data_IF_536870765646
#
_entry.id   IF_536870765646
#
_cell.length_a   1.000
_cell.length_b   1.000
_cell.length_c   1.000
_cell.angle_alpha   90.00
_cell.angle_beta   90.00
_cell.angle_gamma   90.00
#
_symmetry.space_group_name_H-M   'P 1'
#
loop_
_entity.id
_entity.type
_entity.pdbx_description
1 polymer ?
#
# COMPACT_ATOMS: atom_id res chain seq x y z
N UNK A 1 47.20 0.61 33.37
CA UNK A 1 46.76 0.88 32.57
C UNK A 1 45.51 -0.29 31.75
N UNK A 2 44.32 1.08 31.84
CA UNK A 2 43.24 0.09 32.09
C UNK A 2 42.79 0.75 30.24
N UNK A 3 42.57 -0.91 29.17
CA UNK A 3 42.23 -1.05 28.11
C UNK A 3 40.95 -0.22 27.46
N UNK A 4 40.50 0.63 26.69
CA UNK A 4 39.11 0.75 26.75
C UNK A 4 38.67 0.23 25.69
N UNK A 5 37.79 -0.98 25.60
CA UNK A 5 37.61 -1.44 24.92
C UNK A 5 36.01 -0.16 23.98
N UNK A 6 36.16 -0.10 22.98
CA UNK A 6 35.54 0.98 22.31
C UNK A 6 33.76 0.17 22.06
N UNK A 7 33.04 -0.06 22.36
CA UNK A 7 31.71 -0.72 21.75
C UNK A 7 31.40 -0.29 20.46
N UNK A 8 31.02 -0.65 20.00
CA UNK A 8 30.99 -0.07 18.05
C UNK A 8 28.85 -0.08 18.38
N UNK A 9 28.57 0.83 18.03
CA UNK A 9 26.82 1.42 17.87
C UNK A 9 26.11 0.13 17.21
N UNK A 10 25.03 -0.23 18.30
CA UNK A 10 24.33 -1.26 17.54
C UNK A 10 23.54 -0.42 16.62
N UNK A 11 24.23 -0.96 15.12
CA UNK A 11 23.13 -0.85 14.22
C UNK A 11 21.75 -1.31 14.20
N UNK A 12 20.82 -0.03 14.53
CA UNK A 12 19.17 -0.75 14.51
C UNK A 12 18.57 -1.29 13.00
N UNK A 13 17.49 -1.99 13.52
CA UNK A 13 17.08 -2.70 12.08
C UNK A 13 17.14 -1.79 10.95
N UNK A 14 17.82 -2.60 9.96
CA UNK A 14 17.24 -1.82 8.68
C UNK A 14 15.93 -2.19 7.93
N UNK A 15 15.74 -1.21 7.34
CA UNK A 15 13.89 -0.96 7.69
C UNK A 15 14.21 -1.30 5.72
N UNK A 16 13.15 -2.34 5.29
CA UNK A 16 13.69 -2.45 4.00
C UNK A 16 12.77 -1.31 3.32
N UNK A 17 13.29 -1.44 1.97
CA UNK A 17 12.91 0.01 0.91
C UNK A 17 11.75 0.30 0.36
N UNK A 18 11.18 -1.04 0.54
CA UNK A 18 9.80 -1.55 0.50
C UNK A 18 8.90 0.08 1.07
N UNK A 19 9.04 -0.10 2.68
CA UNK A 19 8.49 0.65 3.40
C UNK A 19 9.51 1.74 3.48
N UNK A 20 10.41 1.74 3.56
CA UNK A 20 11.26 3.30 3.56
C UNK A 20 10.59 4.43 2.44
N UNK A 21 10.60 3.60 1.27
CA UNK A 21 10.19 4.28 0.19
C UNK A 21 8.83 4.59 -0.17
N UNK A 22 7.69 3.69 1.05
CA UNK A 22 6.34 3.66 0.72
C UNK A 22 6.08 5.61 0.28
N UNK A 23 5.01 5.84 -0.41
CA UNK A 23 4.85 7.01 -0.78
C UNK A 23 3.56 7.40 0.84
N UNK A 24 4.08 8.97 1.10
CA UNK A 24 3.34 9.38 2.60
C UNK A 24 2.04 10.27 1.87
N UNK A 25 1.70 11.06 0.93
CA UNK A 25 1.20 11.68 -0.35
C UNK A 25 0.69 11.24 -0.80
N UNK A 26 -0.82 11.56 -1.24
CA UNK A 26 -1.33 10.88 -2.68
C UNK A 26 -0.54 11.75 -4.31
N UNK A 27 0.26 12.50 -3.92
CA UNK A 27 0.80 12.90 -5.28
C UNK A 27 1.95 11.84 -5.74
N UNK A 28 2.86 11.01 -4.84
CA UNK A 28 3.81 10.66 -4.65
C UNK A 28 3.69 9.47 -4.69
N UNK A 29 2.35 9.17 -5.73
CA UNK A 29 1.77 7.81 -5.84
C UNK A 29 1.81 8.09 -7.81
N UNK A 30 2.79 6.85 -7.82
CA UNK A 30 2.91 6.65 -9.87
C UNK A 30 1.90 5.59 -10.15
N UNK A 31 1.36 6.30 -11.59
CA UNK A 31 0.65 5.68 -11.95
C UNK A 31 -1.09 5.82 -11.45
N UNK A 32 -1.58 5.12 -12.35
CA UNK A 32 -3.26 4.87 -12.02
C UNK A 32 -3.74 6.85 -11.93
N UNK A 33 -3.24 7.51 -12.88
CA UNK A 33 -3.87 8.98 -12.82
C UNK A 33 -5.47 9.53 -12.06
N UNK A 34 -6.10 8.27 -12.81
CA UNK A 34 -7.88 8.94 -12.69
C UNK A 34 -7.85 8.68 -11.21
N UNK A 35 -7.38 7.45 -10.93
CA UNK A 35 -7.86 6.74 -9.48
C UNK A 35 -6.80 8.10 -8.42
N UNK A 36 -5.74 8.40 -8.55
CA UNK A 36 -4.94 9.43 -7.80
C UNK A 36 -5.74 10.77 -8.01
N UNK A 37 -6.07 10.82 -9.26
CA UNK A 37 -6.70 12.31 -9.52
C UNK A 37 -7.93 12.69 -8.12
N UNK A 38 -8.59 11.29 -8.33
CA UNK A 38 -9.92 11.75 -7.36
C UNK A 38 -9.85 11.37 -5.81
N UNK A 39 -8.76 10.61 -5.49
CA UNK A 39 -7.36 10.65 -4.14
C UNK A 39 -7.47 12.06 -3.92
N UNK A 40 -6.66 12.89 -5.05
CA UNK A 40 -6.20 14.01 -4.76
C UNK A 40 -7.41 14.91 -4.07
N UNK A 41 -8.79 14.92 -4.95
CA UNK A 41 -10.00 16.25 -4.80
C UNK A 41 -10.40 15.28 -3.52
N UNK A 42 -10.54 14.51 -3.01
CA UNK A 42 -10.96 13.73 -1.45
C UNK A 42 -9.81 14.49 -0.60
N UNK A 43 -8.99 14.51 -0.89
CA UNK A 43 -7.44 14.78 0.11
C UNK A 43 -8.30 16.20 0.66
N UNK A 44 -8.24 16.92 -0.34
CA UNK A 44 -8.07 18.69 -0.47
C UNK A 44 -9.83 19.05 0.03
N UNK A 45 -11.03 18.31 -0.22
CA UNK A 45 -12.24 18.76 -0.09
C UNK A 45 -12.25 18.10 1.98
N UNK A 46 -11.98 17.22 2.19
CA UNK A 46 -11.62 16.31 3.71
C UNK A 46 -12.72 15.54 3.73
N UNK A 47 -13.85 15.32 2.96
CA UNK A 47 -15.20 14.73 3.18
C UNK A 47 -15.33 13.33 2.57
N UNK A 48 -13.96 13.02 3.16
CA UNK A 48 -13.72 11.02 2.05
C UNK A 48 -14.89 10.46 2.60
N UNK A 49 -16.16 9.56 1.45
CA UNK A 49 -16.87 8.40 1.29
C UNK A 49 -16.23 7.28 1.92
N UNK A 50 -16.68 6.41 1.97
CA UNK A 50 -16.76 4.86 2.21
C UNK A 50 -15.82 4.58 0.71
N UNK A 51 -14.73 4.30 0.82
CA UNK A 51 -14.02 3.80 -0.25
C UNK A 51 -13.59 2.13 -0.52
N UNK A 52 -13.64 1.62 -1.70
CA UNK A 52 -13.46 0.35 -2.20
C UNK A 52 -11.73 0.25 -3.25
N UNK A 53 -10.72 0.35 -2.94
CA UNK A 53 -9.47 0.11 -3.99
C UNK A 53 -9.78 -1.37 -4.13
N UNK A 54 -10.00 -1.54 -6.13
CA UNK A 54 -9.91 -2.97 -6.51
C UNK A 54 -8.68 -2.61 -7.26
N UNK A 55 -7.90 -3.79 -7.62
CA UNK A 55 -7.23 -3.79 -8.72
C UNK A 55 -5.87 -5.29 -8.34
N UNK A 56 -5.52 -5.51 -8.96
CA UNK A 56 -4.42 -6.53 -9.16
C UNK A 56 -3.21 -6.24 -7.91
N UNK A 57 -2.52 -6.97 -7.32
CA UNK A 57 -1.25 -6.97 -6.55
C UNK A 57 -0.04 -5.79 -6.48
N UNK A 58 0.24 -5.51 -5.85
CA UNK A 58 1.40 -4.49 -6.07
C UNK A 58 1.21 -3.11 -6.94
N UNK A 59 0.08 -2.79 -6.85
CA UNK A 59 -0.68 -1.36 -7.81
C UNK A 59 -0.52 -0.10 -6.92
N UNK A 60 -0.38 -0.63 -5.73
CA UNK A 60 -0.38 0.39 -4.58
C UNK A 60 -1.61 0.92 -4.14
N UNK A 61 -2.34 -0.05 -3.96
CA UNK A 61 -4.22 0.22 -2.89
C UNK A 61 -3.80 0.87 -1.92
N UNK A 62 -3.50 -0.45 -1.08
CA UNK A 62 -2.66 -0.15 0.62
C UNK A 62 -2.17 1.48 0.45
N UNK A 63 -1.10 1.70 0.09
CA UNK A 63 -0.22 2.75 0.20
C UNK A 63 -0.96 3.89 -0.36
N UNK A 64 -2.10 3.95 -1.59
CA UNK A 64 -2.71 5.10 -2.03
C UNK A 64 -3.53 5.59 -0.74
N UNK A 65 -4.49 4.19 0.29
CA UNK A 65 -5.51 4.44 1.00
C UNK A 65 -4.22 5.18 2.25
N UNK A 66 -3.60 4.48 2.65
CA UNK A 66 -2.28 5.13 3.92
C UNK A 66 -1.99 6.48 3.40
N UNK A 67 -1.47 6.90 2.57
CA UNK A 67 -0.88 8.43 1.91
C UNK A 67 -2.31 9.25 2.02
N UNK A 68 -3.54 8.59 1.56
CA UNK A 68 -4.71 9.44 1.66
C UNK A 68 -5.19 9.84 3.02
N UNK A 69 -4.77 8.98 4.44
CA UNK A 69 -5.44 9.25 5.51
C UNK A 69 -4.02 9.80 6.00
N UNK A 70 -2.90 9.94 5.98
CA UNK A 70 -1.95 10.55 6.22
C UNK A 70 -2.28 12.22 6.07
N UNK A 71 -2.32 12.17 4.97
CA UNK A 71 -3.31 13.86 4.33
C UNK A 71 -4.27 14.19 4.47
N UNK A 72 -5.25 13.07 5.11
CA UNK A 72 -6.75 13.94 5.72
C UNK A 72 -6.20 13.74 7.20
N UNK A 73 -5.55 13.29 8.15
CA UNK A 73 -5.34 13.56 9.35
C UNK A 73 -4.26 13.67 9.96
N UNK A 74 -2.84 14.00 9.48
CA UNK A 74 -1.94 14.54 9.89
C UNK A 74 -1.38 13.94 11.10
N UNK A 75 -1.35 15.08 11.97
CA UNK A 75 -0.71 14.50 13.39
C UNK A 75 -1.82 13.28 13.87
N UNK A 76 -3.14 13.88 14.02
CA UNK A 76 -3.96 12.87 14.96
C UNK A 76 -4.39 11.50 14.22
N UNK A 77 -3.29 10.76 12.99
CA UNK A 77 -3.10 9.58 12.16
C UNK A 77 -3.43 8.69 12.94
N UNK A 78 -2.58 8.67 13.91
CA UNK A 78 -1.97 7.07 15.29
C UNK A 78 -3.16 7.18 15.81
N UNK A 79 -4.13 8.16 16.50
CA UNK A 79 -5.28 7.96 17.07
C UNK A 79 -6.80 7.73 16.61
N UNK A 80 -6.63 8.28 15.19
CA UNK A 80 -8.25 8.18 14.20
C UNK A 80 -7.72 7.28 13.01
N UNK A 81 -6.80 6.43 12.93
CA UNK A 81 -6.87 5.23 11.81
C UNK A 81 -6.96 4.20 12.60
N UNK A 82 -7.16 2.77 12.13
CA UNK A 82 -7.51 1.77 12.71
C UNK A 82 -7.07 0.73 11.40
N UNK A 83 -5.55 0.57 11.05
CA UNK A 83 -5.48 -0.66 10.16
C UNK A 83 -5.60 -1.84 10.38
N UNK A 84 -6.04 -3.07 9.37
CA UNK A 84 -6.51 -3.95 10.01
C UNK A 84 -6.17 -4.67 8.38
N UNK A 85 -5.10 -5.83 8.65
CA UNK A 85 -5.13 -6.96 7.24
C UNK A 85 -6.24 -8.13 7.89
N UNK A 86 -6.93 -8.29 6.70
CA UNK A 86 -8.07 -9.35 7.09
C UNK A 86 -7.93 -10.68 6.70
N UNK A 87 -6.71 -10.78 6.45
CA UNK A 87 -6.16 -12.07 6.43
C UNK A 87 -5.83 -12.86 7.56
N UNK A 88 -4.93 -11.78 8.54
CA UNK A 88 -4.12 -12.46 9.51
C UNK A 88 -4.95 -12.87 10.87
N UNK A 89 -5.62 -11.96 10.94
CA UNK A 89 -7.24 -11.87 11.69
C UNK A 89 -7.95 -13.13 11.60
N UNK A 90 -7.70 -13.90 11.92
CA UNK A 90 -8.99 -15.01 11.33
C UNK A 90 -9.40 -15.53 12.44
N UNK A 91 -10.52 -14.47 13.23
CA UNK A 91 -11.17 -14.46 14.20
C UNK A 91 -12.54 -13.28 13.88
N UNK A 92 -13.29 -13.86 12.82
CA UNK A 92 -14.69 -13.10 12.41
C UNK A 92 -15.15 -12.08 13.95
N UNK A 93 -14.75 -12.63 15.08
CA UNK A 93 -15.19 -11.78 16.12
C UNK A 93 -14.34 -11.02 16.91
N UNK A 94 -13.05 -10.90 16.38
CA UNK A 94 -11.92 -10.20 17.06
C UNK A 94 -11.99 -9.04 15.92
N UNK A 95 -11.98 -9.09 14.81
CA UNK A 95 -12.08 -8.06 13.51
C UNK A 95 -13.44 -7.10 14.11
N UNK A 96 -14.81 -7.48 14.49
CA UNK A 96 -15.86 -7.39 14.56
C UNK A 96 -15.62 -6.42 15.83
N UNK A 97 -14.88 -6.95 17.24
CA UNK A 97 -14.97 -6.28 18.34
C UNK A 97 -14.16 -5.12 18.37
N UNK A 98 -12.91 -5.50 17.46
CA UNK A 98 -11.56 -4.41 17.42
C UNK A 98 -12.60 -2.73 16.31
N UNK A 99 -13.24 -3.04 15.40
CA UNK A 99 -13.79 -2.13 14.36
C UNK A 99 -15.03 -1.72 15.44
N UNK A 100 -16.16 -2.13 16.24
CA UNK A 100 -16.75 -1.34 16.67
C UNK A 100 -16.17 -1.04 17.98
N UNK A 101 -15.14 -1.12 18.83
CA UNK A 101 -14.47 -0.55 20.18
C UNK A 101 -13.97 0.71 19.29
N UNK A 102 -13.00 0.75 17.93
CA UNK A 102 -12.22 2.23 17.62
C UNK A 102 -13.49 2.61 16.91
N UNK A 103 -14.99 2.39 16.56
CA UNK A 103 -15.85 3.20 15.73
C UNK A 103 -16.55 3.84 16.60
N UNK A 104 -16.54 3.43 18.35
CA UNK A 104 -16.82 3.33 19.29
C UNK A 104 -16.15 5.01 20.16
N UNK A 105 -15.20 5.00 19.93
CA UNK A 105 -14.15 5.81 20.42
C UNK A 105 -14.65 7.15 20.11
N UNK A 106 -14.46 8.15 21.10
CA UNK A 106 -14.70 9.78 20.78
C UNK A 106 -12.97 9.86 20.28
N UNK A 107 -12.99 10.58 19.28
CA UNK A 107 -11.68 11.64 18.87
C UNK A 107 -12.29 12.47 18.46
N UNK A 108 -11.04 13.57 19.01
CA UNK A 108 -11.83 15.09 18.39
C UNK A 108 -11.00 15.42 17.11
N UNK A 109 -11.25 15.76 15.96
CA UNK A 109 -11.32 16.08 14.92
C UNK A 109 -11.47 16.98 14.10
N UNK A 110 -10.66 17.84 13.12
CA UNK A 110 -11.26 18.87 12.96
C UNK A 110 -12.97 19.27 12.09
N UNK A 111 -13.39 19.88 11.86
CA UNK A 111 -14.56 20.11 11.04
C UNK A 111 -14.10 19.06 9.29
N UNK A 112 -15.32 18.41 9.64
CA UNK A 112 -15.14 17.16 8.11
C UNK A 112 -14.37 16.45 7.58
N UNK A 113 -13.60 16.06 9.25
CA UNK A 113 -12.54 14.74 9.17
C UNK A 113 -13.04 14.02 10.10
N UNK A 114 -13.00 12.76 9.87
CA UNK A 114 -13.56 11.40 10.14
C UNK A 114 -12.11 10.64 10.58
N UNK A 115 -13.09 9.38 11.79
CA UNK A 115 -11.86 8.04 11.45
C UNK A 115 -11.87 7.50 10.65
N UNK A 116 -10.49 6.82 10.12
CA UNK A 116 -10.70 6.04 9.28
C UNK A 116 -10.48 4.70 9.68
N UNK A 117 -10.97 3.35 8.86
CA UNK A 117 -10.66 2.23 9.45
C UNK A 117 -10.28 1.57 7.94
N UNK A 118 -9.12 0.76 7.75
CA UNK A 118 -8.34 0.27 6.73
C UNK A 118 -8.86 -0.67 6.64
N UNK A 119 -9.22 -1.57 5.82
CA UNK A 119 -9.17 -3.33 5.54
C UNK A 119 -8.29 -3.45 4.67
N UNK A 120 -7.21 -3.76 4.77
CA UNK A 120 -6.46 -4.93 3.79
C UNK A 120 -7.12 -6.07 3.38
N UNK A 121 -6.80 -6.42 2.14
CA UNK A 121 -7.32 -7.98 1.32
C UNK A 121 -8.70 -8.37 1.77
N UNK A 122 -9.61 -6.98 1.82
CA UNK A 122 -10.77 -6.96 2.23
C UNK A 122 -11.56 -8.28 1.58
N UNK A 123 -11.41 -8.90 0.37
CA UNK A 123 -11.86 -9.97 -0.58
C UNK A 123 -11.87 -11.21 0.47
N UNK A 124 -10.43 -11.64 0.93
CA UNK A 124 -10.26 -12.52 2.39
C UNK A 124 -11.55 -12.93 3.27
N UNK A 125 -12.04 -11.87 3.60
CA UNK A 125 -13.27 -11.74 4.66
C UNK A 125 -14.13 -12.72 3.98
N UNK A 126 -14.95 -13.52 4.72
CA UNK A 126 -16.02 -14.45 5.15
C UNK A 126 -17.35 -13.47 4.52
N UNK A 127 -18.51 -14.29 4.07
CA UNK A 127 -19.42 -13.48 4.09
C UNK A 127 -20.40 -13.05 5.12
N UNK A 128 -20.24 -13.88 6.22
CA UNK A 128 -20.86 -13.38 7.49
C UNK A 128 -20.28 -12.28 8.38
N UNK A 129 -18.42 -11.97 8.04
CA UNK A 129 -17.91 -10.86 9.00
C UNK A 129 -18.29 -9.58 7.82
N UNK A 130 -18.44 -9.77 6.26
CA UNK A 130 -18.81 -8.55 5.41
C UNK A 130 -20.21 -7.89 6.15
N UNK A 131 -21.40 -8.71 6.00
CA UNK A 131 -22.68 -8.54 6.83
C UNK A 131 -22.51 -7.74 7.99
N UNK A 132 -21.63 -8.28 9.11
CA UNK A 132 -21.86 -7.47 10.32
C UNK A 132 -21.00 -6.41 10.35
N UNK A 133 -19.68 -6.70 9.62
CA UNK A 133 -19.26 -5.01 8.93
C UNK A 133 -20.27 -3.77 8.08
N UNK A 134 -21.28 -4.50 7.44
CA UNK A 134 -22.05 -3.09 6.56
C UNK A 134 -22.88 -2.83 7.92
N UNK A 135 -23.43 -3.03 8.86
CA UNK A 135 -23.76 -2.67 9.81
C UNK A 135 -23.58 -1.72 10.58
N UNK A 136 -22.32 -1.83 11.38
CA UNK A 136 -21.25 -0.99 11.59
C UNK A 136 -20.95 0.18 10.45
N UNK A 137 -20.55 -0.15 9.50
CA UNK A 137 -20.63 1.03 8.73
C UNK A 137 -21.57 1.91 8.74
N UNK A 138 -22.87 1.52 8.62
CA UNK A 138 -24.28 2.30 8.91
C UNK A 138 -24.27 2.70 9.62
N UNK A 139 -24.36 2.78 11.24
CA UNK A 139 -24.39 3.11 12.67
C UNK A 139 -23.50 4.13 12.34
N UNK A 140 -22.21 3.94 12.40
CA UNK A 140 -20.62 4.64 12.85
C UNK A 140 -20.41 5.62 11.71
N UNK A 141 -21.53 6.03 10.38
CA UNK A 141 -21.29 6.76 9.01
C UNK A 141 -21.09 7.95 9.31
N UNK A 142 -21.43 9.06 10.47
CA UNK A 142 -21.25 9.87 10.86
C UNK A 142 -19.70 10.52 11.17
N UNK A 143 -19.23 9.31 12.11
CA UNK A 143 -17.65 9.31 13.07
C UNK A 143 -17.08 9.42 12.01
N UNK A 144 -17.07 7.54 11.33
CA UNK A 144 -16.41 6.50 11.20
C UNK A 144 -16.27 6.79 9.76
N UNK A 145 -15.27 6.57 8.62
CA UNK A 145 -14.87 6.16 7.32
C UNK A 145 -14.78 5.11 7.02
N UNK A 146 -14.66 4.35 5.72
CA UNK A 146 -14.22 3.13 6.05
C UNK A 146 -13.51 3.02 4.32
N UNK A 147 -11.69 2.14 4.41
CA UNK A 147 -11.16 2.09 3.17
C UNK A 147 -10.76 0.85 3.12
N UNK A 148 -11.57 0.24 1.97
CA UNK A 148 -10.94 -1.28 1.71
C UNK A 148 -10.11 -1.06 0.51
N UNK A 149 -9.01 -2.29 0.97
CA UNK A 149 -8.59 -2.29 -0.34
C UNK A 149 -9.01 -4.05 -0.65
N UNK A 150 -8.91 -4.55 -1.72
CA UNK A 150 -9.16 -5.72 -2.26
C UNK A 150 -8.44 -6.04 -3.83
N UNK A 151 -8.24 -7.23 -4.05
CA UNK A 151 -7.78 -7.65 -5.50
C UNK A 151 -8.89 -7.75 -6.58
N UNK A 152 -10.10 -8.43 -6.12
CA UNK A 152 -11.59 -8.31 -6.77
C UNK A 152 -12.90 -7.90 -6.23
N UNK A 153 -12.99 -7.03 -6.67
CA UNK A 153 -14.52 -6.32 -5.95
C UNK A 153 -15.57 -7.06 -5.96
N UNK A 154 -15.45 -8.04 -7.00
CA UNK A 154 -16.63 -9.13 -6.61
C UNK A 154 -16.78 -10.00 -5.55
N UNK A 155 -15.67 -9.98 -5.21
CA UNK A 155 -15.56 -11.00 -3.80
C UNK A 155 -16.57 -10.32 -2.32
N UNK A 156 -16.61 -9.00 -2.87
CA UNK A 156 -17.25 -8.18 -1.27
C UNK A 156 -18.47 -8.51 -2.23
N UNK A 157 -19.21 -7.96 -0.92
CA UNK A 157 -21.32 -7.78 -0.77
C UNK A 157 -21.45 -6.55 -1.39
N UNK A 158 -22.20 -6.97 -2.61
CA UNK A 158 -23.20 -5.64 -2.57
C UNK A 158 -23.36 -4.82 -2.22
N UNK A 159 -23.62 -4.89 -0.68
CA UNK A 159 -24.48 -4.01 0.21
C UNK A 159 -23.64 -3.45 0.60
N UNK A 160 -22.04 -3.77 0.81
CA UNK A 160 -21.10 -2.55 1.17
C UNK A 160 -20.51 -2.14 -0.23
N UNK A 161 -20.65 -2.78 -1.21
CA UNK A 161 -20.02 -1.91 -2.87
C UNK A 161 -21.22 -0.40 -2.52
N UNK A 162 -22.60 -1.07 -2.53
CA UNK A 162 -23.40 0.02 -3.07
C UNK A 162 -23.02 1.27 -2.25
N UNK A 163 -22.55 1.45 -1.10
CA UNK A 163 -21.77 2.15 -0.10
C UNK A 163 -21.14 3.11 -0.43
N UNK A 164 -20.15 2.27 -0.93
CA UNK A 164 -18.65 2.86 -1.20
C UNK A 164 -18.62 3.54 -2.68
N UNK A 165 -17.68 4.18 -2.54
CA UNK A 165 -16.68 5.15 -4.11
C UNK A 165 -15.97 3.94 -4.47
N UNK A 166 -16.06 3.41 -5.36
CA UNK A 166 -15.55 2.27 -6.21
C UNK A 166 -14.24 3.12 -6.74
N UNK A 167 -12.83 2.77 -6.77
CA UNK A 167 -11.69 3.36 -7.42
C UNK A 167 -10.79 1.96 -7.83
N UNK A 168 -10.71 1.48 -9.08
CA UNK A 168 -10.53 0.75 -9.84
C UNK A 168 -8.69 0.98 -10.15
N UNK A 169 -7.69 0.39 -9.68
CA UNK A 169 -6.58 0.14 -10.13
C UNK A 169 -6.27 -0.48 -11.27
N UNK A 170 -5.18 -0.63 -12.38
CA UNK A 170 -4.72 -1.11 -13.14
C UNK A 170 -3.04 -1.37 -12.43
N UNK A 171 -2.64 -2.48 -13.62
CA UNK A 171 -1.38 -2.29 -13.30
C UNK A 171 -0.37 -1.28 -13.81
N UNK A 172 0.51 -1.15 -13.38
CA UNK A 172 1.57 -0.34 -13.29
C UNK A 172 2.38 -0.40 -14.92
N UNK A 173 2.43 0.44 -15.81
CA UNK A 173 4.00 0.27 -17.20
C UNK A 173 5.06 -0.01 -16.93
N UNK A 174 5.62 -0.35 -17.38
CA UNK A 174 7.00 -0.35 -17.41
C UNK A 174 7.70 0.78 -16.87
N UNK A 175 7.57 2.18 -17.69
CA UNK A 175 8.12 3.07 -17.69
C UNK A 175 7.77 3.99 -16.11
N UNK A 176 6.45 3.98 -16.34
CA UNK A 176 6.08 4.11 -14.73
C UNK A 176 6.76 3.66 -13.32
N UNK A 177 7.06 1.83 -13.40
CA UNK A 177 8.11 1.24 -12.18
C UNK A 177 9.19 1.87 -12.46
N UNK A 178 9.84 2.16 -13.74
CA UNK A 178 11.30 2.21 -14.23
C UNK A 178 11.41 4.06 -13.67
N UNK A 179 10.15 4.84 -14.00
CA UNK A 179 10.57 6.23 -13.16
C UNK A 179 10.58 6.38 -11.76
N UNK A 180 9.82 5.33 -10.77
CA UNK A 180 9.95 5.23 -9.55
C UNK A 180 11.22 4.53 -9.25
N UNK A 181 11.87 3.70 -9.71
CA UNK A 181 13.19 3.05 -9.56
C UNK A 181 14.46 3.59 -9.54
N UNK A 182 14.15 4.30 -10.28
CA UNK A 182 15.44 5.66 -10.28
C UNK A 182 15.00 6.86 -9.49
N UNK A 183 14.48 7.00 -9.19
CA UNK A 183 13.97 7.87 -7.75
C UNK A 183 14.92 7.72 -6.54
N UNK A 184 14.72 5.66 -6.20
CA UNK A 184 14.88 4.96 -5.30
C UNK A 184 16.53 5.00 -5.86
N UNK A 185 17.32 4.29 -6.78
CA UNK A 185 18.52 4.63 -7.09
C UNK A 185 19.16 5.82 -6.80
N UNK A 186 19.14 7.08 -7.27
CA UNK A 186 19.46 8.08 -6.55
C UNK A 186 19.60 8.61 -5.46
N UNK A 187 18.28 8.21 -4.84
CA UNK A 187 18.00 8.59 -3.06
C UNK A 187 19.35 7.58 -2.18
N UNK A 188 19.75 6.75 -3.08
CA UNK A 188 20.35 5.57 -1.87
C UNK A 188 21.59 5.56 -2.89
N UNK A 189 22.29 6.54 -3.39
CA UNK A 189 23.47 6.47 -4.13
C UNK A 189 23.74 5.45 -5.08
N UNK A 190 23.06 4.18 -5.12
CA UNK A 190 23.63 3.10 -5.86
C UNK A 190 24.02 3.19 -7.32
N UNK A 191 25.37 2.73 -7.34
CA UNK A 191 25.87 3.27 -8.51
C UNK A 191 25.59 2.54 -9.70
N UNK A 192 24.98 2.71 -10.81
CA UNK A 192 24.33 2.44 -11.69
C UNK A 192 25.48 2.61 -13.17
N UNK A 193 26.42 1.76 -12.89
CA UNK A 193 27.30 1.72 -14.27
C UNK A 193 26.17 1.82 -15.30
N UNK A 194 26.49 2.86 -16.47
CA UNK A 194 26.05 2.87 -17.56
C UNK A 194 25.19 1.93 -18.20
N UNK A 195 23.48 1.84 -18.49
CA UNK A 195 22.82 1.23 -19.60
C UNK A 195 22.84 1.91 -20.39
N UNK A 196 23.00 1.50 -22.08
CA UNK A 196 22.74 2.09 -23.00
C UNK A 196 21.49 1.88 -23.18
N UNK A 197 21.00 2.48 -24.06
CA UNK A 197 19.79 3.25 -24.58
C UNK A 197 18.93 1.70 -25.46
N UNK A 198 17.88 1.40 -24.21
CA UNK A 198 16.88 0.55 -25.55
C UNK A 198 16.07 -0.53 -24.43
N UNK A 199 17.11 -1.23 -23.48
CA UNK A 199 16.23 -2.43 -22.68
C UNK A 199 17.41 -2.30 -21.63
N UNK A 200 16.69 -2.20 -20.25
CA UNK A 200 16.86 -2.47 -18.90
C UNK A 200 17.83 -3.87 -18.82
N UNK A 201 19.16 -4.17 -19.03
CA UNK A 201 19.70 -5.18 -18.36
C UNK A 201 19.91 -4.58 -17.05
N UNK A 202 19.15 -5.59 -16.17
CA UNK A 202 19.55 -5.47 -14.71
C UNK A 202 20.80 -6.30 -14.50
N UNK A 203 21.62 -5.81 -14.39
CA UNK A 203 23.23 -6.85 -14.15
C UNK A 203 22.86 -7.43 -12.90
N UNK A 204 23.07 -8.84 -13.06
CA UNK A 204 23.08 -9.70 -11.72
C UNK A 204 23.45 -9.02 -10.53
N UNK A 205 24.29 -8.41 -10.58
CA UNK A 205 24.75 -7.37 -8.95
C UNK A 205 23.77 -6.75 -8.50
N UNK A 206 22.95 -6.37 -9.36
CA UNK A 206 22.03 -5.04 -8.96
C UNK A 206 20.68 -5.76 -8.36
N UNK A 207 20.66 -7.00 -9.03
CA UNK A 207 19.76 -8.21 -9.09
C UNK A 207 19.56 -8.67 -7.57
N UNK A 208 21.13 -9.21 -7.50
CA UNK A 208 21.26 -9.64 -6.19
C UNK A 208 21.33 -8.89 -4.59
N UNK A 209 21.71 -7.38 -5.03
CA UNK A 209 21.35 -6.33 -3.92
C UNK A 209 20.06 -6.13 -4.11
N UNK A 210 19.22 -6.00 -5.15
CA UNK A 210 17.72 -5.53 -4.72
C UNK A 210 16.63 -6.81 -3.40
N UNK A 211 17.29 -8.25 -4.44
CA UNK A 211 16.99 -9.30 -3.69
C UNK A 211 17.26 -9.52 -2.27
N UNK A 212 18.58 -9.16 -1.95
CA UNK A 212 18.76 -9.18 -0.54
C UNK A 212 18.19 -8.44 0.26
N UNK A 213 17.68 -7.36 -0.45
CA UNK A 213 17.13 -5.97 0.22
C UNK A 213 15.67 -5.89 0.50
N UNK A 214 15.05 -6.48 -0.89
CA UNK A 214 13.53 -6.61 -0.77
C UNK A 214 13.05 -8.07 0.02
N UNK A 215 12.86 -7.68 1.02
CA UNK A 215 12.66 -9.35 1.91
C UNK A 215 11.38 -9.79 1.84
N UNK A 216 10.65 -10.07 0.68
CA UNK A 216 9.32 -10.43 0.21
C UNK A 216 9.31 -11.58 -0.65
N UNK A 217 8.94 -12.57 -0.14
CA UNK A 217 8.62 -13.87 -1.52
C UNK A 217 7.22 -14.18 -1.78
N UNK A 218 6.79 -12.74 -1.95
CA UNK A 218 5.46 -12.57 -2.65
C UNK A 218 5.36 -11.82 -3.45
N UNK A 219 4.70 -11.85 -4.97
CA UNK A 219 4.68 -10.92 -5.78
C UNK A 219 5.45 -10.58 -6.99
N UNK A 220 5.64 -10.87 -7.83
CA UNK A 220 5.55 -10.39 -9.18
C UNK A 220 6.94 -9.91 -9.40
N UNK A 221 7.74 -9.52 -8.48
CA UNK A 221 8.83 -9.13 -9.33
C UNK A 221 10.20 -10.07 -9.94
N UNK A 222 10.01 -11.23 -9.12
CA UNK A 222 10.85 -12.02 -10.03
C UNK A 222 10.15 -13.31 -11.12
N UNK A 223 8.78 -12.61 -11.41
CA UNK A 223 8.08 -13.33 -12.62
C UNK A 223 8.36 -12.24 -13.42
N UNK A 224 8.44 -10.78 -13.16
CA UNK A 224 8.90 -9.98 -14.27
C UNK A 224 10.66 -10.12 -14.46
N UNK A 225 11.23 -10.46 -13.83
CA UNK A 225 12.67 -10.85 -14.01
C UNK A 225 12.59 -12.22 -14.60
N UNK A 226 11.63 -12.97 -14.48
CA UNK A 226 12.00 -14.56 -15.16
C UNK A 226 11.16 -14.24 -16.96
N UNK A 227 10.41 -13.31 -16.36
CA UNK A 227 9.42 -13.17 -17.89
C UNK A 227 10.75 -12.37 -19.03
N UNK A 228 11.45 -11.49 -18.53
CA UNK A 228 12.16 -10.58 -18.75
C UNK A 228 13.34 -11.36 -19.47
N UNK A 229 13.67 -12.35 -18.65
CA UNK A 229 15.18 -13.34 -18.68
C UNK A 229 14.61 -14.48 -20.42
N UNK A 230 13.08 -15.09 -20.16
CA UNK A 230 12.39 -15.78 -21.04
C UNK A 230 12.03 -15.53 -22.32
N UNK A 231 11.72 -14.41 -22.55
CA UNK A 231 11.71 -13.49 -24.05
C UNK A 231 12.78 -13.23 -24.35
N UNK A 232 14.04 -13.06 -23.94
CA UNK A 232 15.17 -13.12 -24.34
C UNK A 232 15.84 -14.30 -25.32
N UNK A 233 15.12 -14.99 -26.14
CA UNK A 233 15.59 -15.38 -26.94
C UNK A 233 17.12 -15.21 -28.08
N UNK A 234 18.27 -15.53 -27.13
CA UNK A 234 19.10 -15.47 -27.49
C UNK A 234 19.70 -15.98 -29.67
N UNK A 235 19.90 -14.97 -29.77
CA UNK A 235 20.40 -15.20 -31.11
C UNK A 235 21.61 -15.51 -31.18
N UNK A 236 22.12 -17.31 -30.91
CA UNK A 236 23.14 -17.64 -31.47
C UNK A 236 23.91 -16.56 -32.40
N UNK A 237 25.04 -15.89 -32.23
CA UNK A 237 26.30 -15.02 -33.02
C UNK A 237 27.39 -15.42 -31.66
N UNK A 238 28.27 -16.03 -31.62
CA UNK A 238 29.07 -16.60 -32.77
C UNK A 238 29.65 -17.88 -32.14
#
# INVERSE_FOLDING_TARGET
MASSSSSAPAVGPEIPWVEKFRPTKVADIVGNEDAVARLQVIARDGNMPNLILAGPPGTGKTTSILALAHELLGPNYREAVLELNASDDRGIDVVRNKIKMFAQKKVTLPPGRHKIIILDEADSMTSGAQQALRRTMEIYSNSTRFALACNTSSKIIEPIQSRCALVRFARLSDQEILGRLMVVVAAEKVHTFSVCDKYAVLNYTLLEQLSSKLSVKSVNVLNVVTFLISEMHFPAFI
#
